data_IF_044102324221
#
_entry.id   IF_044102324221
#
_cell.length_a   1.000
_cell.length_b   1.000
_cell.length_c   1.000
_cell.angle_alpha   90.00
_cell.angle_beta   90.00
_cell.angle_gamma   90.00
#
_symmetry.space_group_name_H-M   'P 1'
#
loop_
_entity.id
_entity.type
_entity.pdbx_description
1 polymer ?
#
# COMPACT_ATOMS: atom_id res chain seq x y z
N UNK A 1 4.05 -12.93 29.22
CA UNK A 1 3.14 -14.87 29.41
C UNK A 1 4.08 -15.46 28.80
N UNK A 2 4.38 -16.44 29.37
CA UNK A 2 5.46 -17.52 29.03
C UNK A 2 4.63 -18.36 27.55
N UNK A 3 5.31 -17.95 26.47
CA UNK A 3 4.62 -18.64 24.86
C UNK A 3 3.97 -17.32 24.60
N UNK A 4 4.42 -16.11 24.15
CA UNK A 4 3.84 -15.38 22.98
C UNK A 4 3.35 -16.28 21.84
N UNK A 5 1.90 -16.18 21.62
CA UNK A 5 1.86 -17.03 21.02
C UNK A 5 2.14 -15.88 19.40
N UNK A 6 3.29 -16.31 18.92
CA UNK A 6 3.67 -16.15 17.13
C UNK A 6 2.77 -16.91 16.54
N UNK A 7 1.68 -16.21 16.22
CA UNK A 7 0.38 -17.23 15.45
C UNK A 7 1.64 -18.23 14.40
N UNK A 8 1.28 -19.61 14.61
CA UNK A 8 2.03 -20.42 14.13
C UNK A 8 1.86 -20.69 12.47
N UNK A 9 0.70 -20.14 12.46
CA UNK A 9 0.21 -19.64 10.62
C UNK A 9 -0.50 -18.49 10.82
N UNK A 10 -0.28 -17.47 9.80
CA UNK A 10 -0.96 -16.17 9.54
C UNK A 10 -2.64 -16.26 9.70
N UNK A 11 -2.94 -15.45 10.01
CA UNK A 11 -5.28 -15.72 10.41
C UNK A 11 -5.23 -15.41 8.76
N UNK A 12 -6.38 -16.55 8.37
CA UNK A 12 -6.82 -16.30 7.25
C UNK A 12 -7.69 -14.83 6.91
N UNK A 13 -7.28 -14.45 5.80
CA UNK A 13 -7.45 -13.25 5.38
C UNK A 13 -6.16 -12.19 5.44
N UNK A 14 -5.32 -12.25 6.52
CA UNK A 14 -4.89 -11.50 6.80
C UNK A 14 -3.47 -10.65 5.90
N UNK A 15 -3.49 -10.01 5.02
CA UNK A 15 -2.60 -9.62 4.03
C UNK A 15 -1.27 -9.05 5.20
N UNK A 16 -0.45 -10.09 5.11
CA UNK A 16 1.24 -10.32 5.77
C UNK A 16 2.14 -8.73 4.83
N UNK A 17 2.52 -8.07 5.30
CA UNK A 17 3.66 -7.06 4.92
C UNK A 17 3.98 -7.76 3.69
N UNK A 18 5.05 -9.19 3.91
CA UNK A 18 5.61 -9.45 2.86
C UNK A 18 4.85 -9.48 1.15
N UNK A 19 3.59 -9.91 1.62
CA UNK A 19 2.39 -9.76 0.52
C UNK A 19 1.91 -9.21 0.26
N UNK A 20 1.79 -8.12 0.72
CA UNK A 20 1.04 -6.64 0.78
C UNK A 20 2.71 -5.76 -0.42
N UNK A 21 3.84 -5.78 0.03
CA UNK A 21 4.72 -5.22 -0.50
C UNK A 21 5.11 -5.80 -1.59
N UNK A 22 5.12 -7.21 -2.37
CA UNK A 22 5.11 -8.05 -3.29
C UNK A 22 4.23 -7.45 -4.00
N UNK A 23 2.41 -7.61 -4.03
CA UNK A 23 1.29 -6.86 -4.65
C UNK A 23 1.63 -5.64 -5.15
N UNK A 24 1.66 -4.89 -4.00
CA UNK A 24 1.64 -3.40 -4.34
C UNK A 24 3.05 -2.48 -4.15
N UNK A 25 4.09 -3.01 -3.42
CA UNK A 25 5.01 -2.52 -3.39
C UNK A 25 5.72 -2.20 -4.66
N UNK A 26 5.53 -3.26 -5.44
CA UNK A 26 6.38 -2.97 -6.75
C UNK A 26 5.63 -2.54 -8.17
N UNK A 27 4.56 -2.45 -8.18
CA UNK A 27 3.99 -1.72 -9.24
C UNK A 27 3.74 -0.27 -9.02
N UNK A 28 3.50 -0.34 -7.91
CA UNK A 28 3.00 1.75 -6.78
C UNK A 28 5.20 1.98 -7.67
N UNK A 29 6.15 1.38 -6.97
CA UNK A 29 7.34 1.91 -7.48
C UNK A 29 7.29 1.92 -9.28
N UNK A 30 6.90 1.07 -9.57
CA UNK A 30 7.20 1.27 -11.04
C UNK A 30 6.26 3.10 -11.84
N UNK A 31 5.35 2.63 -11.13
CA UNK A 31 4.33 3.93 -11.13
C UNK A 31 4.95 5.24 -11.14
N UNK A 32 5.25 5.46 -9.91
CA UNK A 32 6.18 6.44 -9.24
C UNK A 32 7.38 6.77 -10.04
N UNK A 33 8.08 5.82 -10.46
CA UNK A 33 9.73 6.07 -11.03
C UNK A 33 9.00 6.92 -12.69
N UNK A 34 7.93 6.52 -12.88
CA UNK A 34 7.35 6.75 -14.88
C UNK A 34 7.15 7.94 -14.45
N UNK A 35 6.64 8.76 -13.44
CA UNK A 35 5.91 9.63 -12.94
C UNK A 35 7.10 11.05 -12.96
N UNK A 36 7.89 10.40 -12.12
CA UNK A 36 9.39 11.14 -11.80
C UNK A 36 10.02 11.09 -13.31
N UNK A 37 10.33 10.44 -13.97
CA UNK A 37 10.65 10.60 -15.04
C UNK A 37 9.74 11.66 -16.00
N UNK A 38 8.83 11.58 -15.99
CA UNK A 38 7.71 12.33 -17.22
C UNK A 38 8.07 13.95 -16.46
N UNK A 39 8.50 14.14 -15.18
CA UNK A 39 8.30 15.31 -14.32
C UNK A 39 7.01 15.58 -13.62
N UNK A 40 6.36 14.89 -13.63
CA UNK A 40 4.89 15.46 -13.07
C UNK A 40 4.61 13.68 -11.83
N UNK A 41 6.22 14.06 -10.76
CA UNK A 41 5.71 13.10 -9.67
C UNK A 41 5.07 13.66 -8.72
N UNK A 42 4.99 15.12 -8.30
CA UNK A 42 3.88 15.90 -7.21
C UNK A 42 2.21 15.76 -7.98
N UNK A 43 2.05 15.78 -9.10
CA UNK A 43 0.90 15.92 -9.62
C UNK A 43 0.08 14.08 -9.35
N UNK A 44 1.06 13.11 -9.48
CA UNK A 44 0.59 11.82 -9.12
C UNK A 44 0.55 11.55 -7.63
N UNK A 45 1.51 12.05 -6.57
CA UNK A 45 1.07 12.25 -5.25
C UNK A 45 -0.18 12.84 -4.77
N UNK A 46 -0.06 13.53 -5.24
CA UNK A 46 -0.99 15.20 -5.26
C UNK A 46 -2.78 14.06 -5.57
N UNK A 47 -2.74 13.50 -6.65
CA UNK A 47 -3.82 12.90 -6.67
C UNK A 47 -3.91 11.48 -5.75
N UNK A 48 -2.76 10.91 -6.12
CA UNK A 48 -3.18 9.84 -4.83
C UNK A 48 -4.01 9.90 -3.35
N UNK A 49 -3.13 11.30 -2.85
CA UNK A 49 -3.66 11.72 -1.47
C UNK A 49 -5.35 11.58 -1.90
N UNK A 50 -5.71 12.79 -2.62
CA UNK A 50 -6.94 13.12 -2.56
C UNK A 50 -7.69 11.84 -2.89
N UNK A 51 -7.69 10.56 -3.83
CA UNK A 51 -8.69 9.40 -4.00
C UNK A 51 -8.43 9.10 -3.41
N UNK A 52 -7.31 8.35 -2.32
CA UNK A 52 -7.37 7.91 -1.08
C UNK A 52 -8.40 8.46 -0.06
N UNK A 53 -7.85 10.48 -0.12
CA UNK A 53 -9.09 10.86 0.72
C UNK A 53 -10.50 10.68 0.49
N UNK A 54 -10.64 10.93 -0.29
CA UNK A 54 -12.13 10.99 -1.52
C UNK A 54 -12.92 8.97 -1.10
N UNK A 55 -11.43 7.77 -1.19
CA UNK A 55 -12.32 6.85 -0.96
C UNK A 55 -12.43 6.80 0.92
N UNK A 56 -12.01 7.24 1.43
CA UNK A 56 -12.26 6.93 2.77
C UNK A 56 -13.30 7.84 3.30
N UNK A 57 -13.76 8.99 2.96
CA UNK A 57 -14.95 9.55 2.68
C UNK A 57 -15.89 8.68 2.65
N UNK A 58 -16.11 8.26 1.27
CA UNK A 58 -17.15 7.37 0.78
C UNK A 58 -17.30 6.05 1.47
N UNK A 59 -16.20 5.77 2.24
CA UNK A 59 -16.75 4.31 2.71
C UNK A 59 -16.74 4.27 4.44
N UNK A 60 -16.94 5.59 4.82
CA UNK A 60 -18.01 6.23 6.23
C UNK A 60 -19.00 6.42 6.25
#
# INVERSE_FOLDING_TARGET
MPGSPYLDEPPKGLWTWPRLLRLVGLPATAFLVACAYHGVLLEALVIITVTMLAVNWMVR
#
